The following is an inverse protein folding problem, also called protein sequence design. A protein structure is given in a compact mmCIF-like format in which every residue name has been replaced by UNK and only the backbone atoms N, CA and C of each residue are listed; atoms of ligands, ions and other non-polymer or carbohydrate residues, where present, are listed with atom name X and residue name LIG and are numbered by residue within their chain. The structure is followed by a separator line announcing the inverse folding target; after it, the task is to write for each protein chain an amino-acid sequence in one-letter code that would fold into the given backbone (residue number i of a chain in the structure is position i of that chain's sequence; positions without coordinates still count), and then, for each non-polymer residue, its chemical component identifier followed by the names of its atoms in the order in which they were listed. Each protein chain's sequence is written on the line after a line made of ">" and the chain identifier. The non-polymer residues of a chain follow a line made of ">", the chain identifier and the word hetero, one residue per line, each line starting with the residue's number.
data_IF_922509318636
#
_entry.id   IF_922509318636
#
_cell.length_a   1.000
_cell.length_b   1.000
_cell.length_c   1.000
_cell.angle_alpha   90.00
_cell.angle_beta   90.00
_cell.angle_gamma   90.00
#
_symmetry.space_group_name_H-M   'P 1'
#
loop_
_entity.id
_entity.type
_entity.pdbx_description
1 polymer ?
#
# COMPACT_ATOMS: atom_id res chain seq x y z
N UNK A 1 21.63 22.42 -4.90
CA UNK A 1 20.18 22.01 -4.50
C UNK A 1 19.45 23.82 -4.07
N UNK A 2 18.54 23.27 -4.77
CA UNK A 2 17.53 24.25 -4.59
C UNK A 2 16.27 23.65 -3.35
N UNK A 3 16.13 24.64 -2.36
CA UNK A 3 14.93 24.98 -1.78
C UNK A 3 13.96 25.59 -1.94
N UNK A 4 12.60 25.10 -1.85
CA UNK A 4 11.06 25.77 -2.00
C UNK A 4 9.98 24.90 -0.26
N UNK A 5 9.36 25.83 0.16
CA UNK A 5 8.01 25.70 0.42
C UNK A 5 6.98 25.99 -0.05
N UNK A 6 6.37 24.64 0.26
CA UNK A 6 4.98 24.41 -0.42
C UNK A 6 4.04 23.20 0.07
N UNK A 7 2.62 23.88 0.47
CA UNK A 7 1.98 23.57 1.37
C UNK A 7 2.34 22.45 2.91
N UNK A 8 3.14 23.38 3.46
CA UNK A 8 3.93 22.50 4.83
C UNK A 8 4.68 21.61 4.70
N UNK A 9 5.53 21.52 3.32
CA UNK A 9 6.36 21.21 3.12
C UNK A 9 7.64 21.68 2.45
N UNK A 10 8.89 21.20 2.81
CA UNK A 10 10.64 21.92 2.30
C UNK A 10 10.85 20.80 1.06
N UNK A 11 10.23 21.25 -0.09
CA UNK A 11 10.76 20.40 -1.42
C UNK A 11 12.33 20.99 -1.33
N UNK A 12 13.09 20.13 -1.87
CA UNK A 12 13.96 19.97 -2.11
C UNK A 12 14.79 19.23 -4.03
N UNK A 13 15.29 19.93 -4.57
CA UNK A 13 15.47 19.50 -5.93
C UNK A 13 17.00 20.02 -6.46
N UNK A 14 17.58 19.53 -7.56
CA UNK A 14 18.60 19.80 -8.65
C UNK A 14 17.72 20.91 -9.11
N UNK A 15 17.29 20.53 -10.14
CA UNK A 15 16.40 21.33 -11.32
C UNK A 15 14.83 22.24 -10.55
N UNK A 16 15.13 23.48 -11.27
CA UNK A 16 14.02 24.21 -10.54
C UNK A 16 12.74 23.71 -11.37
N UNK A 17 12.60 23.42 -12.53
CA UNK A 17 11.62 22.76 -13.12
C UNK A 17 10.71 21.44 -12.62
N UNK A 18 11.31 21.00 -11.25
CA UNK A 18 10.34 20.14 -10.85
C UNK A 18 9.96 20.52 -9.79
N UNK A 19 9.63 21.64 -9.43
CA UNK A 19 8.73 22.26 -8.01
C UNK A 19 7.47 22.54 -8.68
N UNK A 20 6.06 22.66 -8.47
CA UNK A 20 5.10 22.80 -8.34
C UNK A 20 5.16 24.46 -8.70
N UNK A 21 4.48 25.37 -9.44
CA UNK A 21 4.42 26.89 -9.84
C UNK A 21 4.21 27.90 -8.67
N UNK A 22 3.70 27.15 -8.11
CA UNK A 22 3.76 27.85 -6.89
C UNK A 22 4.21 27.49 -5.35
N UNK A 23 5.11 27.05 -5.50
CA UNK A 23 6.49 26.18 -4.57
C UNK A 23 7.42 27.66 -4.17
N UNK A 24 7.48 28.29 -2.80
CA UNK A 24 8.54 29.50 -2.85
C UNK A 24 9.85 29.16 -2.41
N UNK A 25 10.75 30.20 -2.62
CA UNK A 25 11.73 29.58 -2.44
C UNK A 25 12.43 29.90 -1.06
N UNK A 26 13.08 29.06 -0.25
CA UNK A 26 13.15 29.14 1.07
C UNK A 26 14.88 29.08 1.10
N UNK A 27 15.23 29.46 2.07
CA UNK A 27 17.14 29.56 2.58
C UNK A 27 17.53 28.30 3.56
N UNK A 28 16.74 27.68 4.24
CA UNK A 28 16.90 26.77 5.57
C UNK A 28 15.41 25.71 5.34
N UNK A 29 16.38 24.11 5.12
CA UNK A 29 15.85 23.08 5.55
C UNK A 29 15.09 22.86 6.68
N UNK A 30 13.52 22.28 6.16
CA UNK A 30 12.79 21.96 7.52
C UNK A 30 11.96 20.92 7.14
N UNK A 31 11.12 20.34 8.50
CA UNK A 31 10.54 18.86 8.56
C UNK A 31 9.13 19.50 8.29
N UNK A 32 7.89 18.36 7.34
CA UNK A 32 8.65 17.62 6.57
C UNK A 32 9.58 18.03 5.46
N UNK A 33 10.24 17.27 4.97
CA UNK A 33 11.54 17.17 4.01
C UNK A 33 10.85 16.30 2.81
N UNK A 34 11.33 17.04 1.42
CA UNK A 34 10.72 15.82 0.39
C UNK A 34 11.77 16.21 -0.84
N UNK A 35 12.86 15.34 -0.88
CA UNK A 35 13.43 15.24 -2.16
C UNK A 35 12.45 14.95 -3.98
N UNK A 36 12.56 16.22 -4.50
CA UNK A 36 11.76 15.61 -6.04
C UNK A 36 12.96 15.03 -6.89
N UNK A 37 12.11 13.85 -7.57
CA UNK A 37 13.26 13.40 -8.05
C UNK A 37 12.57 13.15 -9.76
N UNK A 38 13.57 12.76 -10.75
CA UNK A 38 12.53 12.72 -11.97
C UNK A 38 12.90 11.15 -12.39
N UNK A 39 12.16 10.02 -11.95
CA UNK A 39 12.74 8.65 -12.37
C UNK A 39 11.97 7.89 -13.41
N UNK A 40 12.02 6.77 -14.27
CA UNK A 40 10.91 6.14 -14.85
C UNK A 40 9.71 5.47 -14.32
N UNK A 41 8.80 5.83 -14.07
CA UNK A 41 7.57 5.49 -13.33
C UNK A 41 7.67 3.42 -13.43
N UNK A 42 8.16 3.01 -14.43
CA UNK A 42 8.07 1.83 -14.41
C UNK A 42 9.06 1.16 -13.97
N UNK A 43 10.00 1.88 -13.21
CA UNK A 43 11.27 1.03 -12.35
C UNK A 43 11.52 2.06 -11.10
N UNK A 44 10.69 2.91 -10.40
CA UNK A 44 10.83 3.18 -9.44
C UNK A 44 9.20 3.91 -8.77
N UNK A 45 9.35 3.86 -7.15
CA UNK A 45 8.63 4.23 -6.45
C UNK A 45 7.92 5.66 -6.44
N UNK A 46 6.56 5.75 -6.59
CA UNK A 46 6.03 7.04 -7.26
C UNK A 46 6.56 7.98 -5.79
N UNK A 47 6.26 7.60 -4.40
CA UNK A 47 6.75 8.23 -2.91
C UNK A 47 7.08 7.29 -2.06
N UNK A 48 8.45 7.63 -1.75
CA UNK A 48 8.75 6.93 -0.05
C UNK A 48 9.39 7.48 0.88
N UNK A 49 9.84 6.95 1.80
CA UNK A 49 10.50 7.58 3.14
C UNK A 49 11.89 6.31 2.61
N UNK A 50 12.96 8.01 3.46
CA UNK A 50 13.87 7.41 3.52
C UNK A 50 14.83 7.93 4.86
N UNK A 51 15.75 6.89 5.91
CA UNK A 51 16.50 7.89 6.72
C UNK A 51 17.71 7.87 6.80
N UNK A 52 18.09 7.41 6.02
CA UNK A 52 19.90 8.33 5.28
C UNK A 52 19.54 8.77 4.09
N UNK A 53 20.79 9.88 3.80
CA UNK A 53 20.52 10.68 2.17
C UNK A 53 21.21 9.47 1.44
N UNK A 54 21.75 8.91 1.87
CA UNK A 54 22.51 7.08 0.75
C UNK A 54 21.15 6.45 0.15
N UNK A 55 19.95 6.60 0.81
CA UNK A 55 18.69 5.61 0.58
C UNK A 55 18.25 6.28 -0.67
N UNK A 56 18.38 8.22 -1.39
CA UNK A 56 18.03 8.21 -2.37
C UNK A 56 18.77 7.63 -3.59
N UNK A 57 19.62 7.09 -3.63
CA UNK A 57 20.40 6.52 -4.46
C UNK A 57 19.13 5.86 -5.62
N UNK A 58 19.89 6.12 -6.95
CA UNK A 58 19.25 5.26 -8.38
C UNK A 58 20.50 4.37 -8.59
N UNK A 59 20.15 3.00 -9.46
CA UNK A 59 19.07 2.70 -9.14
C UNK A 59 17.73 1.95 -8.39
N UNK A 60 16.67 2.47 -8.08
CA UNK A 60 15.86 1.51 -7.63
C UNK A 60 16.18 -0.64 -7.92
N UNK A 61 16.92 -1.48 -7.27
CA UNK A 61 17.74 -2.41 -7.23
C UNK A 61 17.33 -2.96 -5.94
N UNK A 62 17.74 -3.86 -5.85
CA UNK A 62 17.70 -5.27 -4.57
C UNK A 62 19.21 -4.27 -4.01
N UNK A 63 19.89 -3.71 -4.49
CA UNK A 63 20.88 -2.76 -3.76
C UNK A 63 20.10 -2.22 -2.66
N UNK A 64 18.78 -1.40 -2.66
CA UNK A 64 18.31 -0.89 -1.57
C UNK A 64 18.46 -1.42 -0.59
N UNK A 65 18.51 -2.44 -0.49
CA UNK A 65 18.54 -3.83 0.83
C UNK A 65 19.80 -3.69 1.08
N UNK A 66 21.01 -3.64 0.41
CA UNK A 66 22.10 -3.28 1.06
C UNK A 66 22.60 -1.82 1.68
N UNK A 67 23.32 -2.31 3.38
CA UNK A 67 23.47 -1.34 3.86
C UNK A 67 24.39 -0.22 3.32
N UNK A 68 23.85 0.77 2.83
CA UNK A 68 25.25 1.89 2.37
C UNK A 68 25.99 2.75 3.48
N UNK A 69 27.11 3.51 3.22
CA UNK A 69 27.85 3.99 4.17
C UNK A 69 27.08 5.32 4.07
N UNK A 70 27.17 5.54 5.26
CA UNK A 70 26.17 6.49 5.39
C UNK A 70 26.37 7.80 5.25
N UNK A 71 26.20 8.80 4.40
CA UNK A 71 26.00 10.12 4.03
C UNK A 71 26.62 10.85 4.97
N UNK A 72 27.27 12.07 4.66
CA UNK A 72 28.14 13.10 5.38
C UNK A 72 27.68 14.15 5.58
N UNK A 73 27.61 15.53 6.34
CA UNK A 73 27.27 16.82 6.37
C UNK A 73 25.99 17.10 6.82
N UNK A 74 25.42 18.29 6.87
CA UNK A 74 24.35 19.05 7.41
C UNK A 74 23.14 18.78 7.00
N UNK A 75 22.99 18.48 5.58
CA UNK A 75 21.84 17.58 5.25
C UNK A 75 21.34 16.42 5.69
N UNK A 76 22.34 15.57 5.91
CA UNK A 76 22.43 13.84 6.04
C UNK A 76 22.14 13.39 7.49
N UNK A 77 23.07 14.79 8.52
CA UNK A 77 22.71 14.98 9.86
C UNK A 77 21.22 15.20 9.88
N UNK A 78 20.47 16.07 8.72
CA UNK A 78 19.53 16.81 9.06
C UNK A 78 18.10 15.42 9.12
N UNK A 79 18.74 14.65 7.57
CA UNK A 79 17.27 13.39 7.02
C UNK A 79 17.59 12.27 8.60
N UNK A 80 18.92 11.43 8.88
CA UNK A 80 18.72 11.09 9.59
C UNK A 80 17.94 11.06 11.21
N UNK A 81 17.78 12.86 11.24
CA UNK A 81 16.92 13.07 12.87
C UNK A 81 15.47 12.77 12.52
N UNK A 82 15.32 13.50 10.86
CA UNK A 82 13.86 14.37 10.94
C UNK A 82 13.01 13.13 9.46
N UNK A 83 14.23 12.14 9.50
CA UNK A 83 13.59 11.39 7.86
C UNK A 83 13.08 12.72 6.79
N UNK A 84 13.16 11.94 5.68
CA UNK A 84 12.87 12.71 4.81
C UNK A 84 12.03 11.62 3.34
N UNK A 85 10.75 12.16 2.47
CA UNK A 85 10.35 12.09 1.61
C UNK A 85 11.33 12.14 0.35
N UNK A 86 10.80 11.02 -0.66
CA UNK A 86 11.66 11.18 -2.09
C UNK A 86 10.18 10.99 -2.40
N UNK A 87 10.00 11.95 -4.06
CA UNK A 87 8.71 12.29 -4.37
C UNK A 87 8.92 11.87 -5.93
N UNK A 88 8.64 10.80 -7.18
CA UNK A 88 9.29 11.06 -8.48
C UNK A 88 7.68 12.38 -8.99
N UNK A 89 8.19 12.95 -9.30
CA UNK A 89 7.32 13.45 -9.77
C UNK A 89 6.73 13.59 -11.23
N UNK A 90 7.33 12.17 -12.35
CA UNK A 90 6.94 11.56 -13.20
C UNK A 90 5.38 11.26 -13.37
N UNK A 91 4.84 11.03 -11.73
CA UNK A 91 3.90 10.20 -11.71
C UNK A 91 2.94 11.55 -11.79
N UNK A 92 1.57 11.14 -12.19
CA UNK A 92 1.02 12.38 -12.84
C UNK A 92 -0.29 12.75 -11.81
N UNK A 93 -0.10 12.05 -10.40
CA UNK A 93 -0.92 12.06 -9.50
C UNK A 93 0.32 12.49 -7.63
N UNK A 94 1.83 12.91 -8.40
CA UNK A 94 2.78 12.84 -7.42
C UNK A 94 2.40 14.20 -6.60
N UNK A 95 1.95 15.27 -6.64
CA UNK A 95 1.82 16.58 -5.71
C UNK A 95 0.05 16.10 -5.01
N UNK A 96 -0.66 14.95 -5.36
CA UNK A 96 -1.74 14.92 -4.93
C UNK A 96 -1.57 14.08 -3.51
N UNK A 97 -0.63 12.78 -4.08
CA UNK A 97 -0.46 11.76 -3.37
C UNK A 97 0.24 12.39 -1.86
N UNK A 98 1.49 13.19 -2.28
CA UNK A 98 1.89 14.07 -1.19
C UNK A 98 1.07 14.88 -0.10
N UNK A 99 0.49 15.92 -0.70
CA UNK A 99 -0.51 16.57 0.06
C UNK A 99 -1.53 15.38 0.62
N UNK A 100 -1.99 14.65 0.36
CA UNK A 100 -2.68 13.77 1.42
C UNK A 100 -1.38 12.44 2.12
N UNK A 101 -0.62 12.66 2.20
CA UNK A 101 0.31 12.40 2.93
C UNK A 101 0.34 13.03 4.41
N UNK A 102 0.00 14.65 4.43
CA UNK A 102 -0.39 15.09 5.30
C UNK A 102 -1.28 15.01 6.55
N UNK A 103 -2.19 14.36 5.59
CA UNK A 103 -3.26 14.19 6.56
C UNK A 103 -3.83 13.26 7.52
N UNK A 104 -4.22 13.85 8.34
CA UNK A 104 -3.80 13.48 9.79
C UNK A 104 -4.34 11.71 9.43
N UNK A 105 -3.73 11.23 10.21
CA UNK A 105 -3.60 9.66 10.54
C UNK A 105 -5.25 9.26 11.31
N UNK A 106 -5.88 8.86 10.04
CA UNK A 106 -7.47 8.61 10.69
C UNK A 106 -7.37 7.45 12.07
N UNK A 107 -8.26 7.63 12.40
CA UNK A 107 -8.19 6.83 13.96
C UNK A 107 -9.11 5.79 13.58
N UNK A 108 -8.24 4.30 13.87
CA UNK A 108 -9.02 3.19 13.60
C UNK A 108 -9.98 3.15 11.66
N UNK A 109 -8.56 2.60 11.19
CA UNK A 109 -8.88 2.38 9.84
C UNK A 109 -10.00 1.34 9.81
N UNK A 110 -10.18 0.88 8.66
CA UNK A 110 -11.29 0.20 8.08
C UNK A 110 -10.61 -0.71 6.84
N UNK A 111 -10.68 -1.87 7.57
CA UNK A 111 -9.89 -3.03 6.03
C UNK A 111 -11.03 -3.84 5.56
N UNK A 112 -11.29 -4.12 4.30
CA UNK A 112 -11.92 -5.35 3.69
C UNK A 112 -11.36 -6.16 3.66
N UNK A 113 -11.40 -7.39 3.85
CA UNK A 113 -10.34 -8.92 3.49
C UNK A 113 -11.76 -9.39 2.38
N UNK A 114 -11.30 -9.76 1.23
CA UNK A 114 -11.77 -11.05 0.28
C UNK A 114 -11.31 -12.30 0.32
N UNK A 115 -12.09 -13.02 0.76
CA UNK A 115 -11.62 -14.50 0.42
C UNK A 115 -11.08 -14.95 1.73
N UNK A 116 -12.15 -15.83 2.53
CA UNK A 116 -12.04 -16.68 3.74
C UNK A 116 -11.37 -18.03 3.68
N UNK A 117 -10.76 -18.18 2.56
CA UNK A 117 -9.37 -19.51 2.23
C UNK A 117 -8.70 -20.04 3.79
N UNK A 118 -7.62 -19.90 3.08
CA UNK A 118 -6.53 -20.82 4.52
C UNK A 118 -6.04 -19.46 4.55
N UNK A 119 -5.53 -19.16 3.47
CA UNK A 119 -4.48 -17.69 4.09
C UNK A 119 -5.89 -16.67 4.55
N UNK A 120 -6.67 -16.23 3.60
CA UNK A 120 -7.60 -15.20 4.09
C UNK A 120 -7.84 -15.34 5.95
N UNK A 121 -8.35 -16.40 5.82
CA UNK A 121 -8.82 -16.74 7.35
C UNK A 121 -7.86 -16.88 8.32
N UNK A 122 -6.83 -17.26 8.28
CA UNK A 122 -5.23 -17.23 9.26
C UNK A 122 -5.39 -15.46 9.18
N UNK A 123 -5.01 -14.90 7.92
CA UNK A 123 -5.10 -13.31 7.85
C UNK A 123 -5.83 -12.53 8.66
N UNK A 124 -6.97 -12.91 8.58
CA UNK A 124 -8.55 -12.36 9.33
C UNK A 124 -8.07 -12.36 11.11
N UNK A 125 -7.70 -13.82 11.19
CA UNK A 125 -7.28 -14.31 12.81
C UNK A 125 -6.33 -13.39 13.37
N UNK A 126 -5.11 -13.40 12.49
CA UNK A 126 -3.57 -12.44 12.94
C UNK A 126 -4.38 -11.02 13.03
N UNK A 127 -4.72 -10.31 12.33
CA UNK A 127 -5.31 -9.47 12.06
C UNK A 127 -6.73 -8.83 12.95
N UNK A 128 -7.52 -9.58 13.52
CA UNK A 128 -8.06 -9.42 14.63
C UNK A 128 -7.26 -9.05 16.20
N UNK A 129 -6.38 -10.06 16.42
CA UNK A 129 -5.62 -10.22 17.35
C UNK A 129 -4.02 -9.14 17.33
N UNK A 130 -3.58 -8.58 16.34
CA UNK A 130 -2.53 -7.64 16.00
C UNK A 130 -2.77 -6.57 15.60
N UNK A 131 -4.03 -6.61 14.64
CA UNK A 131 -4.25 -4.89 13.70
C UNK A 131 -4.99 -4.23 14.59
N UNK A 132 -4.06 -3.82 15.82
CA UNK A 132 -4.49 -2.14 16.36
C UNK A 132 -4.89 -1.14 16.40
N UNK A 133 -4.21 -1.00 14.49
CA UNK A 133 -4.46 0.11 13.37
C UNK A 133 -5.93 0.30 12.84
N UNK A 134 -6.68 -1.01 13.00
CA UNK A 134 -7.89 -0.98 12.43
C UNK A 134 -9.21 -0.66 13.55
N UNK A 135 -10.42 -0.26 13.38
CA UNK A 135 -11.20 -0.03 13.98
C UNK A 135 -12.38 -1.55 13.79
N UNK A 136 -12.46 -1.84 12.42
CA UNK A 136 -13.27 -2.79 11.92
C UNK A 136 -12.67 -3.47 10.68
N UNK A 137 -12.81 -4.38 10.37
CA UNK A 137 -12.38 -5.17 9.53
C UNK A 137 -14.00 -6.23 8.83
N UNK A 138 -14.25 -5.51 7.47
CA UNK A 138 -15.04 -6.03 7.16
C UNK A 138 -14.70 -7.21 5.91
N UNK A 139 -15.57 -8.29 6.38
CA UNK A 139 -15.03 -9.96 5.12
C UNK A 139 -15.83 -9.97 4.16
N UNK A 140 -15.69 -10.54 3.68
CA UNK A 140 -16.44 -10.98 2.61
C UNK A 140 -15.62 -12.31 1.47
N UNK A 141 -16.62 -13.22 1.54
CA UNK A 141 -16.81 -14.47 0.49
C UNK A 141 -17.86 -15.09 -0.11
N UNK A 142 -18.03 -15.71 -1.08
CA UNK A 142 -19.38 -16.45 -1.69
C UNK A 142 -19.83 -17.38 -0.66
N UNK A 143 -19.27 -17.86 0.03
CA UNK A 143 -19.84 -18.53 1.10
C UNK A 143 -20.16 -17.91 2.40
N UNK A 144 -21.38 -17.65 2.22
CA UNK A 144 -22.33 -16.64 3.78
C UNK A 144 -22.25 -17.48 5.16
N UNK A 145 -22.16 -18.70 4.90
CA UNK A 145 -21.84 -19.05 6.42
C UNK A 145 -20.75 -19.11 6.63
N UNK A 146 -19.56 -19.24 6.01
CA UNK A 146 -18.27 -18.73 6.22
C UNK A 146 -17.93 -17.20 7.09
N UNK A 147 -18.53 -16.51 6.18
CA UNK A 147 -18.18 -15.04 6.98
C UNK A 147 -19.77 -14.88 8.17
N UNK A 148 -20.32 -15.44 8.64
CA UNK A 148 -21.16 -15.61 9.50
C UNK A 148 -20.84 -16.50 10.69
N UNK A 149 -19.72 -17.41 10.48
CA UNK A 149 -19.19 -17.82 11.19
C UNK A 149 -17.63 -16.89 12.38
N UNK A 150 -17.28 -16.26 10.93
CA UNK A 150 -15.63 -15.68 11.26
C UNK A 150 -16.32 -14.33 12.12
N UNK A 151 -17.34 -13.84 11.84
CA UNK A 151 -17.99 -12.45 12.23
C UNK A 151 -18.24 -13.25 13.85
N UNK A 152 -19.08 -14.00 13.83
CA UNK A 152 -19.44 -14.59 15.38
C UNK A 152 -18.14 -14.92 16.24
N UNK A 153 -17.64 -15.70 15.77
CA UNK A 153 -16.56 -16.50 16.49
C UNK A 153 -15.30 -14.95 16.58
N UNK A 154 -14.97 -14.39 16.04
CA UNK A 154 -13.93 -13.50 16.15
C UNK A 154 -14.48 -12.54 17.21
N UNK A 155 -15.48 -11.88 17.05
CA UNK A 155 -16.08 -10.87 17.89
C UNK A 155 -16.44 -10.99 19.14
N UNK A 156 -15.62 -12.59 19.63
CA UNK A 156 -16.00 -13.16 20.51
C UNK A 156 -14.56 -12.99 21.82
N UNK A 157 -13.41 -12.82 20.74
CA UNK A 157 -12.12 -12.73 21.68
C UNK A 157 -12.00 -11.41 21.80
N UNK A 158 -11.55 -11.74 23.52
CA UNK A 158 -11.21 -10.24 23.68
C UNK A 158 -9.79 -10.09 24.19
N UNK A 159 -9.03 -8.94 24.20
CA UNK A 159 -7.92 -8.69 24.81
C UNK A 159 -7.50 -9.11 26.18
N UNK A 160 -6.32 -9.37 26.38
CA UNK A 160 -6.07 -10.03 27.83
C UNK A 160 -5.18 -8.87 28.67
N UNK A 161 -4.84 -7.63 27.60
CA UNK A 161 -4.87 -6.69 28.08
C UNK A 161 -5.61 -5.60 28.50
N UNK A 162 -6.80 -5.76 28.01
CA UNK A 162 -8.09 -4.97 27.66
C UNK A 162 -8.01 -4.07 26.19
N UNK A 163 -7.14 -3.96 25.37
CA UNK A 163 -7.13 -3.15 24.18
C UNK A 163 -8.60 -3.79 23.62
N UNK A 164 -8.85 -2.63 22.74
CA UNK A 164 -9.83 -2.59 21.87
C UNK A 164 -9.29 -3.31 20.21
N UNK A 165 -10.34 -4.90 20.47
CA UNK A 165 -9.95 -5.32 19.26
C UNK A 165 -10.65 -4.68 17.96
N UNK A 166 -10.48 -5.10 16.89
CA UNK A 166 -11.23 -4.44 15.45
C UNK A 166 -12.25 -5.51 15.64
N UNK A 167 -13.57 -4.68 15.31
CA UNK A 167 -14.54 -5.16 15.06
C UNK A 167 -14.51 -6.28 13.79
N UNK A 168 -15.28 -7.64 13.60
CA UNK A 168 -15.03 -7.82 12.33
C UNK A 168 -16.79 -7.65 11.87
N UNK A 169 -17.06 -7.58 10.87
CA UNK A 169 -18.33 -7.27 10.43
C UNK A 169 -18.33 -7.78 8.59
N UNK A 170 -19.59 -9.07 8.25
CA UNK A 170 -20.07 -9.38 7.16
C UNK A 170 -20.05 -7.93 6.29
N UNK A 171 -19.58 -8.02 4.58
CA UNK A 171 -20.46 -6.91 3.78
C UNK A 171 -20.74 -7.70 2.76
N UNK A 172 -21.50 -7.06 1.80
CA UNK A 172 -22.25 -6.82 0.80
C UNK A 172 -21.43 -6.84 -0.08
N UNK A 173 -21.33 -6.91 -1.32
CA UNK A 173 -20.73 -7.40 -2.47
C UNK A 173 -20.39 -5.39 -2.85
N UNK A 174 -21.65 -4.34 -2.79
CA UNK A 174 -21.75 -3.09 -2.68
C UNK A 174 -20.51 -2.35 -2.09
N UNK A 175 -20.18 -2.82 -0.86
CA UNK A 175 -19.75 -1.98 0.51
C UNK A 175 -18.34 -2.33 1.06
N UNK A 176 -17.73 -3.22 -0.59
CA UNK A 176 -16.17 -3.88 -0.82
C UNK A 176 -15.59 -2.93 -0.70
N UNK A 177 -15.91 -1.97 -1.32
CA UNK A 177 -14.57 -0.70 -1.29
C UNK A 177 -14.81 1.15 -0.45
N UNK A 178 -15.52 0.67 0.95
CA UNK A 178 -15.92 1.25 1.65
C UNK A 178 -14.95 1.13 2.89
N UNK A 179 -13.97 1.19 2.16
CA UNK A 179 -12.62 1.04 3.12
C UNK A 179 -11.28 1.89 3.21
N UNK A 180 -10.65 1.45 4.00
CA UNK A 180 -8.96 2.72 3.38
C UNK A 180 -8.19 1.33 3.11
N UNK A 181 -8.23 0.23 3.43
CA UNK A 181 -7.62 -0.81 2.87
C UNK A 181 -8.36 -1.87 2.19
N UNK A 182 -7.96 -2.34 1.16
CA UNK A 182 -8.84 -3.92 0.43
C UNK A 182 -7.57 -5.26 0.29
N UNK A 183 -7.72 -6.23 1.06
CA UNK A 183 -6.85 -7.10 0.54
C UNK A 183 -7.68 -8.14 -0.18
N UNK A 184 -7.10 -8.72 -1.23
CA UNK A 184 -7.66 -9.40 -1.90
C UNK A 184 -6.74 -11.28 -1.43
N UNK A 185 -7.14 -12.12 -0.96
CA UNK A 185 -6.50 -12.96 -0.67
C UNK A 185 -7.72 -14.33 -1.61
N UNK A 186 -7.96 -13.92 -2.60
CA UNK A 186 -9.71 -15.18 -3.30
C UNK A 186 -8.52 -15.72 -4.02
N UNK A 187 -8.70 -17.21 -4.27
CA UNK A 187 -7.73 -18.30 -5.22
C UNK A 187 -9.05 -19.14 -5.54
N UNK A 188 -8.62 -18.91 -6.73
CA UNK A 188 -9.70 -20.54 -7.37
C UNK A 188 -9.21 -21.77 -7.09
N UNK A 189 -8.30 -22.22 -6.14
CA UNK A 189 -7.20 -23.27 -5.65
C UNK A 189 -5.70 -23.19 -6.92
N UNK A 190 -5.10 -24.33 -5.82
CA UNK A 190 -3.59 -24.59 -6.04
C UNK A 190 -4.45 -25.54 -7.37
N UNK A 191 -3.68 -26.14 -8.61
CA UNK A 191 -3.51 -27.44 -8.94
C UNK A 191 -2.95 -28.67 -8.22
N UNK A 192 -3.95 -29.65 -7.85
CA UNK A 192 -3.63 -31.33 -7.54
C UNK A 192 -2.29 -31.62 -7.36
N UNK A 193 -1.56 -32.22 -6.47
CA UNK A 193 -0.22 -32.79 -6.61
C UNK A 193 0.25 -33.73 -7.90
N UNK A 194 -1.10 -34.52 -8.03
CA UNK A 194 -1.09 -35.65 -9.54
C UNK A 194 -1.65 -34.86 -10.76
N UNK A 195 -0.92 -33.61 -10.73
CA UNK A 195 -1.36 -32.62 -11.86
C UNK A 195 -0.20 -32.99 -13.25
N UNK A 196 -0.46 -32.78 -14.56
CA UNK A 196 0.28 -33.02 -15.79
C UNK A 196 0.74 -31.58 -15.77
N UNK A 197 0.28 -30.44 -15.17
CA UNK A 197 0.47 -29.04 -15.52
C UNK A 197 2.20 -28.61 -15.01
N UNK A 198 3.16 -28.35 -16.02
CA UNK A 198 4.82 -28.03 -16.22
C UNK A 198 4.56 -26.83 -15.18
N UNK A 199 3.75 -25.87 -15.63
CA UNK A 199 3.93 -24.04 -15.30
C UNK A 199 2.84 -24.10 -14.14
N UNK A 200 2.91 -24.71 -12.91
CA UNK A 200 1.61 -25.00 -11.56
C UNK A 200 1.29 -23.00 -11.62
N UNK A 201 2.28 -22.08 -11.56
CA UNK A 201 2.20 -20.65 -11.59
C UNK A 201 1.29 -19.66 -12.97
N UNK A 202 1.85 -20.30 -14.01
CA UNK A 202 1.12 -19.69 -14.92
C UNK A 202 -0.61 -20.46 -14.88
N UNK A 203 -0.75 -21.06 -14.53
CA UNK A 203 -2.02 -22.00 -14.88
C UNK A 203 -2.75 -21.14 -13.55
N UNK A 204 -1.96 -20.93 -12.02
CA UNK A 204 -3.28 -20.19 -11.38
C UNK A 204 -3.16 -18.83 -11.74
N UNK A 205 -1.89 -18.40 -12.22
CA UNK A 205 -2.37 -16.86 -12.70
C UNK A 205 -3.59 -16.94 -13.90
N UNK A 206 -3.55 -17.86 -14.82
CA UNK A 206 -4.77 -17.76 -15.74
C UNK A 206 -6.51 -18.22 -14.95
N UNK A 207 -6.24 -18.93 -13.69
CA UNK A 207 -7.42 -19.04 -13.26
C UNK A 207 -7.83 -18.09 -12.58
N UNK A 208 -6.85 -17.19 -11.74
CA UNK A 208 -7.34 -16.13 -10.98
C UNK A 208 -7.04 -14.61 -11.35
N UNK A 209 -6.44 -14.31 -12.41
CA UNK A 209 -6.20 -12.98 -12.81
C UNK A 209 -8.19 -12.53 -13.70
N UNK A 210 -8.95 -13.43 -13.71
CA UNK A 210 -10.07 -12.92 -14.71
C UNK A 210 -10.68 -11.97 -13.44
N UNK A 211 -10.71 -13.06 -12.15
CA UNK A 211 -11.50 -12.80 -10.67
C UNK A 211 -10.77 -11.20 -10.21
N UNK A 212 -9.43 -11.50 -10.00
CA UNK A 212 -8.72 -10.29 -9.12
C UNK A 212 -8.73 -9.11 -10.74
N UNK A 213 -9.00 -9.01 -11.65
CA UNK A 213 -9.14 -7.48 -12.45
C UNK A 213 -10.82 -7.06 -12.62
N UNK A 214 -11.74 -7.94 -12.44
CA UNK A 214 -12.89 -7.79 -11.69
C UNK A 214 -13.14 -6.95 -10.95
N UNK A 215 -12.30 -6.97 -9.87
CA UNK A 215 -11.93 -6.61 -8.28
C UNK A 215 -11.46 -5.42 -8.20
N UNK A 216 -10.31 -5.29 -9.50
CA UNK A 216 -9.70 -4.03 -9.43
C UNK A 216 -10.20 -2.85 -10.26
N UNK A 217 -11.35 -3.78 -11.40
CA UNK A 217 -12.29 -2.79 -12.04
C UNK A 217 -13.48 -2.11 -11.19
N UNK A 218 -13.90 -3.16 -10.00
CA UNK A 218 -14.93 -2.37 -9.27
C UNK A 218 -14.38 -1.12 -8.65
N UNK A 219 -12.93 -1.74 -8.34
CA UNK A 219 -12.25 -0.20 -7.18
C UNK A 219 -12.31 0.53 -8.12
N UNK A 220 -11.84 0.47 -9.17
CA UNK A 220 -11.78 2.09 -9.74
C UNK A 220 -13.00 2.45 -10.28
N UNK A 221 -14.04 1.70 -10.44
CA UNK A 221 -15.68 2.22 -10.94
C UNK A 221 -15.96 2.72 -9.57
N UNK A 222 -16.01 2.25 -8.61
CA UNK A 222 -16.11 2.85 -6.97
C UNK A 222 -15.48 4.20 -6.45
N UNK A 223 -14.55 4.79 -7.04
CA UNK A 223 -13.50 5.76 -6.92
C UNK A 223 -12.45 5.38 -5.80
N UNK A 224 -12.34 3.91 -5.16
CA UNK A 224 -11.23 3.53 -4.28
C UNK A 224 -10.13 4.46 -4.32
N UNK A 225 -9.85 5.07 -3.48
CA UNK A 225 -8.55 5.63 -2.78
C UNK A 225 -7.92 4.90 -2.06
N UNK A 226 -8.15 3.97 -1.42
CA UNK A 226 -7.16 3.75 -0.60
C UNK A 226 -5.91 2.39 -0.68
N UNK A 227 -5.46 1.65 0.12
CA UNK A 227 -4.45 0.60 -0.57
C UNK A 227 -5.19 -1.07 -0.98
N UNK A 228 -4.70 -0.75 -2.00
CA UNK A 228 -5.24 -2.42 -2.77
C UNK A 228 -4.19 -3.32 -2.61
N UNK A 229 -4.44 -4.33 -1.43
CA UNK A 229 -3.43 -5.06 -1.17
C UNK A 229 -3.76 -6.46 -1.80
N UNK A 230 -2.78 -7.05 -3.38
CA UNK A 230 -3.07 -8.17 -3.61
C UNK A 230 -2.42 -9.16 -3.15
N UNK A 231 -2.63 -10.30 -2.10
CA UNK A 231 -1.67 -11.15 -1.93
C UNK A 231 -1.93 -12.51 -2.43
N UNK A 232 -3.24 -13.17 -3.08
CA UNK A 232 -3.29 -14.16 -3.84
C UNK A 232 -1.94 -14.76 -4.66
N UNK A 233 -1.97 -15.82 -5.18
CA UNK A 233 -0.82 -16.44 -6.05
C UNK A 233 -0.93 -16.67 -7.52
N UNK A 234 -0.23 -16.11 -8.18
CA UNK A 234 1.37 -15.68 -8.35
C UNK A 234 0.83 -13.84 -7.92
N UNK A 235 1.45 -13.73 -7.17
CA UNK A 235 1.45 -12.40 -6.45
C UNK A 235 2.04 -10.97 -7.81
N UNK A 236 3.33 -11.29 -8.17
CA UNK A 236 3.47 -9.93 -8.93
C UNK A 236 3.03 -10.20 -9.95
N UNK A 237 2.53 -11.42 -10.81
CA UNK A 237 1.76 -11.40 -11.95
C UNK A 237 0.47 -10.75 -11.95
N UNK A 238 -0.51 -11.27 -10.21
CA UNK A 238 -1.72 -10.80 -10.33
C UNK A 238 -1.74 -9.45 -10.09
N UNK A 239 -0.55 -8.93 -9.26
CA UNK A 239 -0.86 -7.20 -8.84
C UNK A 239 -0.27 -6.42 -10.14
N UNK A 240 0.27 -6.89 -11.51
CA UNK A 240 0.80 -6.40 -12.05
C UNK A 240 -1.20 -6.15 -12.91
N UNK A 241 -1.59 -7.58 -12.82
CA UNK A 241 -2.83 -7.19 -13.54
C UNK A 241 -3.40 -6.13 -13.20
N UNK A 242 -3.75 -6.13 -11.72
CA UNK A 242 -4.23 -5.13 -10.64
C UNK A 242 -4.28 -3.40 -11.51
N UNK A 243 -2.94 -3.28 -11.52
CA UNK A 243 -2.36 -2.27 -11.99
C UNK A 243 -2.63 -1.35 -13.03
N UNK A 244 -2.80 -2.82 -14.08
CA UNK A 244 -3.31 -2.50 -15.63
C UNK A 244 -4.71 -2.03 -15.71
N UNK A 245 -5.34 -3.17 -14.87
CA UNK A 245 -7.28 -2.80 -15.11
C UNK A 245 -7.86 -2.08 -14.19
N UNK A 246 -6.48 -1.18 -13.39
CA UNK A 246 -7.31 0.05 -12.64
C UNK A 246 -6.99 1.38 -13.02
N UNK A 247 -5.81 1.19 -13.77
CA UNK A 247 -5.25 2.53 -14.72
C UNK A 247 -5.48 2.91 -15.82
N UNK A 248 -6.44 1.89 -16.82
CA UNK A 248 -6.86 1.71 -18.00
C UNK A 248 -8.28 2.49 -18.36
#
# INVERSE_FOLDING_TARGET
>A
MILKQWHGFCLCAEDDALFPPDAQACKTVSAPLVFLVQRDPLRSRGLFCIRDLAERSEPETVRCLTPAEPASGELAGFVRAHGAGVLNVRFQNAFSVLEAWQRPKKNGLVLTLVGLGDVGGTALLALKLLGHEFSKIQIFDPNKAQCARYELELNQVLSPDGDALPEVVSCEEKDLFHCDLFAFTASRGVPGLDTTVQDVRMAQYEANRAMVGAYARMARSAGFTGLFCQISDPVDHLSRSVFLQSNQ
#
